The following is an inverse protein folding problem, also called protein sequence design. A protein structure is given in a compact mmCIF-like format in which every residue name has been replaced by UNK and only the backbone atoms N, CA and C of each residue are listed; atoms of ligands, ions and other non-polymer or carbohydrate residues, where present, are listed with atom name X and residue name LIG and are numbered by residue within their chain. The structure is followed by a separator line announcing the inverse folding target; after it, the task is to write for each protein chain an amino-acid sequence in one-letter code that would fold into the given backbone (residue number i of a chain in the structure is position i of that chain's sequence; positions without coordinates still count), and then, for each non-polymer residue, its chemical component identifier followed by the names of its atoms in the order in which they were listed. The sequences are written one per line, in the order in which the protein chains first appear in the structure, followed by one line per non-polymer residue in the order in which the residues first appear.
data_IF_301845046212
#
_entry.id   IF_301845046212
#
_cell.length_a   1.000
_cell.length_b   1.000
_cell.length_c   1.000
_cell.angle_alpha   90.00
_cell.angle_beta   90.00
_cell.angle_gamma   90.00
#
_symmetry.space_group_name_H-M   'P 1'
#
loop_
_entity.id
_entity.type
_entity.pdbx_description
1 polymer ?
#
# COMPACT_ATOMS: atom_id res chain seq x y z
N UNK A 1 -25.03 -24.97 7.65
CA UNK A 1 -23.94 -24.32 6.82
C UNK A 1 -23.16 -23.84 7.85
N UNK A 2 -21.80 -23.82 7.69
CA UNK A 2 -21.04 -22.76 8.96
C UNK A 2 -20.67 -21.32 8.49
N UNK A 3 -21.32 -20.50 9.14
CA UNK A 3 -21.19 -19.23 8.89
C UNK A 3 -20.09 -18.13 8.13
N UNK A 4 -20.00 -18.14 6.82
CA UNK A 4 -19.06 -17.31 6.51
C UNK A 4 -17.93 -16.58 7.38
N UNK A 5 -17.17 -17.09 7.27
CA UNK A 5 -15.48 -16.27 7.42
C UNK A 5 -15.95 -15.24 8.22
N UNK A 6 -15.96 -15.07 9.57
CA UNK A 6 -14.73 -13.58 10.10
C UNK A 6 -13.69 -12.98 9.59
N UNK A 7 -13.16 -13.07 8.16
CA UNK A 7 -12.12 -12.56 7.12
C UNK A 7 -12.38 -11.56 6.37
N UNK A 8 -14.15 -10.92 6.46
CA UNK A 8 -14.13 -9.57 6.11
C UNK A 8 -14.12 -8.97 7.04
N UNK A 9 -13.08 -8.45 7.54
CA UNK A 9 -12.75 -6.91 7.93
C UNK A 9 -12.75 -6.13 7.02
N UNK A 10 -13.97 -5.06 6.73
CA UNK A 10 -14.22 -4.29 5.61
C UNK A 10 -13.62 -3.17 5.66
N UNK A 11 -12.80 -2.46 7.29
CA UNK A 11 -12.17 -1.60 7.27
C UNK A 11 -10.90 -2.07 7.38
N UNK A 12 -10.49 -3.29 7.43
CA UNK A 12 -8.92 -3.52 7.76
C UNK A 12 -7.92 -2.73 6.42
N UNK A 13 -7.74 -2.98 5.49
CA UNK A 13 -7.59 -2.54 4.35
C UNK A 13 -7.85 -0.78 4.29
N UNK A 14 -9.02 -0.51 4.50
CA UNK A 14 -8.95 0.72 4.56
C UNK A 14 -7.96 1.95 5.62
N UNK A 15 -7.93 0.93 6.82
CA UNK A 15 -6.89 1.39 7.70
C UNK A 15 -5.30 1.31 7.52
N UNK A 16 -5.42 0.18 6.57
CA UNK A 16 -3.97 0.08 6.26
C UNK A 16 -3.77 0.88 4.98
N UNK A 17 -4.23 1.42 4.44
CA UNK A 17 -4.28 2.37 3.80
C UNK A 17 -3.90 3.68 3.84
N UNK A 18 -4.82 4.38 4.96
CA UNK A 18 -4.55 5.33 5.28
C UNK A 18 -3.62 5.31 5.95
N UNK A 19 -3.18 4.52 7.06
CA UNK A 19 -1.82 4.71 7.60
C UNK A 19 -0.74 4.75 6.18
N UNK A 20 -0.61 3.75 5.48
CA UNK A 20 0.32 4.56 4.34
C UNK A 20 0.36 5.46 3.78
N UNK A 21 -0.75 6.30 3.08
CA UNK A 21 -0.72 7.64 2.89
C UNK A 21 -0.40 8.42 4.06
N UNK A 22 -0.34 8.53 5.54
CA UNK A 22 -0.02 9.04 6.03
C UNK A 22 1.31 9.22 6.80
N UNK A 23 1.87 8.10 6.46
CA UNK A 23 3.21 7.94 6.31
C UNK A 23 4.17 8.30 5.02
N UNK A 24 3.28 7.96 3.75
CA UNK A 24 3.88 8.48 2.37
C UNK A 24 3.96 10.54 3.22
N UNK A 25 3.22 11.19 3.65
CA UNK A 25 2.96 12.33 3.89
C UNK A 25 3.93 12.92 4.72
N UNK A 26 3.94 12.30 5.93
CA UNK A 26 5.10 12.34 6.86
C UNK A 26 6.69 12.39 6.13
N UNK A 27 6.91 11.41 5.39
CA UNK A 27 8.06 11.21 4.48
C UNK A 27 8.25 12.37 3.75
N UNK A 28 7.50 13.10 3.00
CA UNK A 28 7.13 14.16 2.46
C UNK A 28 7.75 15.50 2.70
N UNK A 29 7.41 15.47 4.13
CA UNK A 29 7.81 16.75 5.21
C UNK A 29 8.75 16.54 6.12
N UNK A 30 9.35 15.42 6.07
CA UNK A 30 10.21 15.09 7.27
C UNK A 30 11.48 14.13 6.40
N UNK A 31 11.57 14.17 5.13
CA UNK A 31 12.62 13.17 4.16
C UNK A 31 12.97 11.89 5.02
N UNK A 32 11.89 10.99 6.24
CA UNK A 32 12.48 9.90 6.89
C UNK A 32 12.14 8.41 5.99
N UNK A 33 13.27 8.03 5.33
CA UNK A 33 13.59 7.02 4.81
C UNK A 33 12.13 5.88 5.30
N UNK A 34 12.34 5.35 6.88
CA UNK A 34 11.39 4.09 7.23
C UNK A 34 10.30 4.70 7.09
N UNK A 35 9.82 6.18 6.99
CA UNK A 35 8.42 6.11 6.87
C UNK A 35 8.25 6.05 5.87
N UNK A 36 8.68 6.06 4.46
CA UNK A 36 8.55 5.50 3.11
C UNK A 36 8.52 4.37 2.93
N UNK A 37 9.10 3.19 3.33
CA UNK A 37 9.98 1.94 3.80
C UNK A 37 8.41 1.40 4.03
N UNK A 38 7.96 2.08 5.25
CA UNK A 38 6.76 1.37 6.04
C UNK A 38 5.13 1.80 5.08
N UNK A 39 5.45 3.14 4.14
CA UNK A 39 4.44 3.24 3.58
C UNK A 39 4.35 2.42 2.27
N UNK A 40 5.27 1.98 2.26
CA UNK A 40 5.48 1.01 0.48
C UNK A 40 4.73 -0.56 1.65
N UNK A 41 5.49 -0.80 2.78
CA UNK A 41 4.85 -2.28 3.48
C UNK A 41 3.43 -1.89 3.95
N UNK A 42 2.88 -1.32 4.08
CA UNK A 42 1.90 -1.25 4.59
C UNK A 42 0.61 -1.09 3.88
N UNK A 43 0.86 -0.50 2.39
CA UNK A 43 0.18 -0.27 1.05
C UNK A 43 0.14 -1.90 0.57
N UNK A 44 1.21 -2.42 0.82
CA UNK A 44 0.94 -4.10 0.05
C UNK A 44 0.43 -5.09 1.31
N UNK A 45 0.57 -4.63 2.61
CA UNK A 45 -0.71 -5.50 2.92
C UNK A 45 -1.98 -4.89 2.95
N UNK A 46 -2.27 -3.83 2.85
CA UNK A 46 -3.78 -3.45 2.29
C UNK A 46 -4.24 -4.26 0.81
N UNK A 47 -3.50 -4.46 0.02
CA UNK A 47 -3.83 -4.98 -1.59
C UNK A 47 -3.64 -6.53 -1.16
N UNK A 48 -2.50 -7.07 0.21
CA UNK A 48 -2.72 -8.84 -0.03
C UNK A 48 -4.25 -8.93 0.91
N UNK A 49 -4.47 -8.29 1.70
CA UNK A 49 -5.96 -8.86 2.28
C UNK A 49 -7.17 -7.98 1.61
N UNK A 50 -7.19 -7.72 0.49
CA UNK A 50 -8.17 -7.53 -0.57
C UNK A 50 -8.70 -8.14 -1.70
N UNK A 51 -9.71 -8.84 -1.30
CA UNK A 51 -10.29 -9.63 -2.97
C UNK A 51 -10.07 -9.22 -4.01
N UNK A 52 -9.70 -9.75 -4.88
CA UNK A 52 -9.50 -9.44 -6.65
C UNK A 52 -10.88 -8.45 -6.92
N UNK A 53 -11.98 -8.81 -6.58
CA UNK A 53 -13.20 -8.42 -6.75
C UNK A 53 -13.45 -7.49 -6.26
N UNK A 54 -13.12 -7.01 -4.91
CA UNK A 54 -13.46 -5.74 -4.34
C UNK A 54 -13.23 -4.88 -4.94
N UNK A 55 -14.14 -3.61 -4.69
CA UNK A 55 -14.89 -2.40 -5.74
C UNK A 55 -13.13 -1.20 -5.37
N UNK A 56 -12.86 -1.42 -4.15
CA UNK A 56 -11.28 -0.56 -3.58
C UNK A 56 -10.00 -0.93 -3.73
N UNK A 57 -10.31 -2.18 -4.35
CA UNK A 57 -8.52 -2.79 -4.75
C UNK A 57 -7.77 -2.17 -5.64
N UNK A 58 -8.18 -1.17 -6.39
CA UNK A 58 -8.05 -0.80 -7.63
C UNK A 58 -7.21 0.84 -6.93
N UNK A 59 -7.92 1.18 -5.99
CA UNK A 59 -7.44 2.27 -4.76
C UNK A 59 -6.37 1.98 -3.92
N UNK A 60 -6.06 0.86 -3.70
CA UNK A 60 -5.14 0.17 -2.63
C UNK A 60 -3.51 -0.16 -3.56
N UNK A 61 -4.08 -1.00 -4.92
CA UNK A 61 -3.03 -0.97 -6.07
C UNK A 61 -2.13 0.77 -6.39
N UNK A 62 -3.14 1.40 -6.73
CA UNK A 62 -2.83 2.69 -7.38
C UNK A 62 -1.97 3.48 -6.37
N UNK A 63 -2.39 2.97 -4.79
CA UNK A 63 -1.45 3.38 -3.77
C UNK A 63 -0.67 3.07 -3.44
N UNK A 64 -0.44 1.97 -3.41
CA UNK A 64 1.07 0.69 -3.43
C UNK A 64 2.29 1.46 -4.86
N UNK A 65 1.78 1.28 -5.55
CA UNK A 65 2.29 1.91 -7.50
C UNK A 65 2.99 3.65 -6.91
N UNK A 66 2.23 4.25 -6.24
CA UNK A 66 2.82 5.80 -6.28
C UNK A 66 3.57 5.95 -5.20
N UNK A 67 3.43 4.55 -4.09
CA UNK A 67 4.76 4.50 -2.79
C UNK A 67 5.87 4.10 -3.38
N UNK A 68 5.74 3.03 -4.20
CA UNK A 68 7.07 2.40 -4.73
C UNK A 68 7.40 3.41 -5.86
N UNK A 69 6.93 4.41 -6.68
CA UNK A 69 7.32 4.99 -7.50
C UNK A 69 8.20 6.04 -6.54
N UNK A 70 7.30 6.47 -5.84
CA UNK A 70 8.53 7.41 -5.02
C UNK A 70 9.27 7.17 -4.08
N UNK A 71 9.59 5.66 -3.79
CA UNK A 71 10.63 4.99 -3.49
C UNK A 71 12.07 5.35 -4.29
N UNK A 72 11.34 4.31 -5.71
CA UNK A 72 12.33 4.34 -6.52
C UNK A 72 13.14 6.06 -7.36
N UNK A 73 11.95 7.17 -6.93
CA UNK A 73 12.80 8.44 -7.21
C UNK A 73 13.89 8.65 -6.16
N UNK A 74 13.96 8.06 -5.04
CA UNK A 74 14.69 8.52 -3.84
C UNK A 74 15.86 7.18 -4.25
N UNK A 75 15.97 5.89 -4.52
CA UNK A 75 17.09 4.77 -4.51
C UNK A 75 17.45 4.52 -5.51
N UNK A 76 16.94 4.78 -6.60
CA UNK A 76 16.79 4.72 -8.14
C UNK A 76 16.78 3.13 -8.18
N UNK A 77 15.97 2.42 -7.06
CA UNK A 77 15.75 0.97 -7.42
C UNK A 77 14.85 0.48 -8.49
N UNK A 78 15.12 -0.18 -8.90
CA UNK A 78 14.63 -0.53 -10.49
C UNK A 78 13.64 -1.63 -10.24
N UNK A 79 13.95 -2.39 -9.01
CA UNK A 79 12.89 -3.39 -8.60
C UNK A 79 11.29 -2.61 -8.53
N UNK A 80 11.92 -1.42 -7.45
CA UNK A 80 10.97 -0.68 -7.24
C UNK A 80 10.14 0.26 -8.50
N UNK A 81 10.61 -0.01 -9.22
CA UNK A 81 10.23 0.66 -10.52
C UNK A 81 9.16 -0.64 -11.05
N UNK A 82 10.33 -1.66 -11.59
CA UNK A 82 9.15 -2.91 -11.88
C UNK A 82 7.81 -2.75 -11.30
N UNK A 83 8.13 -3.51 -10.07
CA UNK A 83 6.72 -3.37 -9.18
C UNK A 83 5.77 -2.52 -9.07
N UNK A 84 6.36 -1.46 -9.16
CA UNK A 84 5.29 -0.02 -9.33
C UNK A 84 3.88 0.34 -10.93
N UNK A 85 4.77 -0.40 -11.71
CA UNK A 85 4.26 -0.99 -13.11
C UNK A 85 3.28 -2.30 -12.94
N UNK A 86 3.84 -3.52 -12.63
CA UNK A 86 2.90 -4.43 -12.33
C UNK A 86 2.09 -4.55 -11.23
N UNK A 87 1.74 -3.48 -10.46
CA UNK A 87 0.27 -3.44 -9.48
C UNK A 87 -0.36 -2.56 -9.77
#
# INVERSE_FOLDING_TARGET
ALPQSLEDHPNRAGYLNTLGIRLGGRFQRMGSMDDLNRAVDVAAMAVDVTPEDHPNRAIYLNNLGNSLGTRFKRTGSMDDLNRAVDV
#
